data_IF_571910428177
#
_entry.id   IF_571910428177
#
_cell.length_a   1.000
_cell.length_b   1.000
_cell.length_c   1.000
_cell.angle_alpha   90.00
_cell.angle_beta   90.00
_cell.angle_gamma   90.00
#
_symmetry.space_group_name_H-M   'P 1'
#
loop_
_entity.id
_entity.type
_entity.pdbx_description
1 polymer ?
#
# COMPACT_ATOMS: atom_id res chain seq x y z
N UNK A 1 7.66 16.20 11.79
CA UNK A 1 6.66 14.87 12.16
C UNK A 1 5.26 14.47 11.44
N UNK A 2 5.68 13.89 10.82
CA UNK A 2 4.09 13.73 9.89
C UNK A 2 3.08 12.53 10.61
N UNK A 3 1.77 13.39 10.80
CA UNK A 3 0.93 12.45 11.51
C UNK A 3 -0.11 11.55 10.25
N UNK A 4 0.46 10.60 9.89
CA UNK A 4 -0.08 9.90 8.65
C UNK A 4 -0.90 9.04 9.52
N UNK A 5 -2.03 8.86 9.36
CA UNK A 5 -3.58 8.01 9.79
C UNK A 5 -4.00 7.31 8.65
N UNK A 6 -4.04 8.11 7.36
CA UNK A 6 -4.11 7.44 5.89
C UNK A 6 -3.23 6.74 5.32
N UNK A 7 -2.65 5.23 5.19
CA UNK A 7 -1.45 5.05 4.36
C UNK A 7 -1.98 5.01 3.06
N UNK A 8 -2.75 5.18 2.24
CA UNK A 8 -3.60 4.79 0.78
C UNK A 8 -4.65 5.06 0.78
N UNK A 9 -5.06 6.73 -0.16
CA UNK A 9 -6.22 6.99 -0.39
C UNK A 9 -6.20 7.30 -2.12
N UNK A 10 -6.88 7.36 -2.78
CA UNK A 10 -7.54 7.58 -4.43
C UNK A 10 -8.55 8.71 -4.07
N UNK A 11 -8.46 9.76 -2.88
CA UNK A 11 -9.11 11.08 -3.13
C UNK A 11 -7.58 12.01 -3.45
N UNK A 12 -8.38 12.90 -4.03
CA UNK A 12 -7.56 13.77 -4.63
C UNK A 12 -6.99 14.66 -3.42
N UNK A 13 -5.41 15.00 -3.70
CA UNK A 13 -5.06 16.05 -2.79
C UNK A 13 -5.80 17.47 -2.74
N UNK A 14 -5.90 18.20 -1.51
CA UNK A 14 -4.90 17.66 -0.47
C UNK A 14 -5.70 17.39 0.34
N UNK A 15 -4.56 15.80 1.23
CA UNK A 15 -4.63 15.46 2.03
C UNK A 15 -3.87 15.63 3.28
N UNK A 16 -3.97 15.71 4.43
CA UNK A 16 -2.50 16.32 4.88
C UNK A 16 -2.25 15.30 5.79
N UNK A 17 -2.97 14.22 5.91
CA UNK A 17 -3.10 13.00 7.49
C UNK A 17 -2.66 12.07 6.31
N UNK A 18 -2.24 11.68 5.24
CA UNK A 18 -2.83 10.46 4.21
C UNK A 18 -1.75 10.31 3.25
N UNK A 19 -1.07 9.01 2.53
CA UNK A 19 -0.67 9.15 1.13
C UNK A 19 -1.69 9.24 0.23
N UNK A 20 -1.35 10.26 -0.98
CA UNK A 20 -2.14 9.94 -1.78
C UNK A 20 -1.54 9.37 -2.86
N UNK A 21 -2.44 8.34 -3.56
CA UNK A 21 -1.82 7.24 -4.54
C UNK A 21 -2.05 7.75 -5.71
N UNK A 22 -0.84 7.66 -6.53
CA UNK A 22 -1.05 8.15 -8.11
C UNK A 22 -0.37 7.68 -8.97
N UNK A 23 -1.03 7.15 -10.53
CA UNK A 23 -0.22 7.16 -11.58
C UNK A 23 0.99 7.83 -11.94
N UNK A 24 1.90 7.55 -12.87
CA UNK A 24 3.34 8.34 -12.98
C UNK A 24 2.81 9.92 -13.71
N UNK A 25 1.81 9.30 -14.49
CA UNK A 25 1.18 10.29 -15.50
C UNK A 25 0.40 11.58 -14.62
N UNK A 26 0.10 11.29 -13.67
CA UNK A 26 -0.79 11.96 -12.82
C UNK A 26 -0.08 12.69 -11.57
N UNK A 27 1.22 12.89 -11.29
CA UNK A 27 1.73 12.88 -10.85
C UNK A 27 2.02 14.26 -11.00
N UNK A 28 1.87 15.27 -9.81
CA UNK A 28 1.80 16.97 -9.94
C UNK A 28 1.82 16.88 -8.18
N UNK A 29 2.75 17.06 -7.86
CA UNK A 29 3.37 17.44 -6.43
C UNK A 29 2.24 18.55 -5.77
N UNK A 30 1.77 19.07 -4.79
CA UNK A 30 1.57 20.05 -4.22
C UNK A 30 2.34 20.11 -2.60
N UNK A 31 2.45 21.43 -2.07
CA UNK A 31 3.71 21.26 -0.76
C UNK A 31 2.71 21.40 0.19
N UNK A 32 3.08 20.20 1.47
CA UNK A 32 2.78 19.75 2.56
C UNK A 32 1.70 18.27 2.03
N UNK A 33 1.92 17.51 0.78
CA UNK A 33 1.04 16.14 0.33
C UNK A 33 2.19 15.08 0.68
N UNK A 34 1.97 13.79 0.98
CA UNK A 34 2.73 12.89 0.15
C UNK A 34 1.90 11.97 -0.55
N UNK A 35 2.99 11.22 -1.10
CA UNK A 35 2.41 10.18 -2.22
C UNK A 35 3.01 8.87 -2.36
N UNK A 36 2.19 8.05 -3.01
CA UNK A 36 2.82 6.91 -3.68
C UNK A 36 2.42 7.01 -4.68
N UNK A 37 3.67 6.26 -5.81
CA UNK A 37 3.44 6.47 -7.38
C UNK A 37 3.92 4.68 -7.69
N UNK A 38 2.96 4.53 -8.46
CA UNK A 38 3.10 3.01 -9.22
C UNK A 38 2.14 2.62 -10.37
N UNK A 39 2.64 1.98 -10.93
CA UNK A 39 1.51 1.25 -12.29
C UNK A 39 0.84 0.11 -11.80
N UNK A 40 -0.74 0.26 -11.69
CA UNK A 40 -1.91 -0.17 -11.10
C UNK A 40 -1.89 -1.80 -12.06
N UNK A 41 -2.20 -2.52 -11.98
CA UNK A 41 -2.12 -4.10 -12.72
C UNK A 41 -2.98 -4.06 -13.40
N UNK A 42 -4.41 -2.75 -13.22
CA UNK A 42 -5.17 -3.27 -14.44
C UNK A 42 -4.73 -2.67 -15.95
N UNK A 43 -3.37 -1.77 -15.50
CA UNK A 43 -2.58 -0.77 -16.58
C UNK A 43 -1.64 -1.80 -17.50
N UNK A 44 -1.93 -2.75 -17.19
CA UNK A 44 -1.11 -4.29 -17.83
C UNK A 44 -1.79 -4.74 -18.78
N UNK A 45 -2.44 -4.63 -19.49
CA UNK A 45 -3.09 -4.88 -20.35
C UNK A 45 -2.22 -5.15 -21.51
N UNK A 46 -1.92 -3.60 -21.91
CA UNK A 46 -0.77 -3.40 -23.31
C UNK A 46 0.84 -3.54 -22.75
N UNK A 47 1.10 -3.54 -23.34
CA UNK A 47 2.99 -3.27 -23.08
C UNK A 47 3.50 -1.63 -23.02
N UNK A 48 3.57 -1.85 -22.01
CA UNK A 48 4.04 -0.57 -21.38
C UNK A 48 5.20 0.40 -22.14
N UNK A 49 4.93 1.93 -22.31
CA UNK A 49 6.23 2.53 -23.14
C UNK A 49 7.21 2.88 -21.95
N UNK A 50 8.22 3.18 -23.00
CA UNK A 50 9.08 3.88 -21.70
C UNK A 50 8.99 4.71 -21.28
N UNK A 51 8.32 6.02 -21.82
CA UNK A 51 8.08 7.03 -21.35
C UNK A 51 7.58 7.10 -19.86
N UNK A 52 6.63 5.72 -19.58
CA UNK A 52 5.82 5.59 -18.40
C UNK A 52 6.71 5.34 -17.31
N UNK A 53 8.07 4.91 -17.74
CA UNK A 53 8.79 4.12 -16.63
C UNK A 53 9.43 4.97 -16.18
N UNK A 54 10.54 5.87 -17.34
CA UNK A 54 11.33 7.17 -16.91
C UNK A 54 10.17 8.33 -16.16
N UNK A 55 8.67 8.13 -16.33
CA UNK A 55 8.07 8.82 -15.27
C UNK A 55 8.09 8.33 -14.06
N UNK A 56 7.94 7.53 -13.66
CA UNK A 56 7.34 6.61 -12.75
C UNK A 56 9.47 6.95 -11.47
N UNK A 57 9.95 6.38 -12.41
CA UNK A 57 11.85 6.72 -12.00
C UNK A 57 11.73 8.08 -11.30
N UNK A 58 11.88 8.83 -12.18
CA UNK A 58 11.90 10.50 -12.07
C UNK A 58 10.81 10.63 -10.30
N UNK A 59 9.50 10.66 -10.15
CA UNK A 59 8.91 10.48 -9.63
C UNK A 59 9.19 9.73 -8.49
N UNK A 60 9.82 8.62 -8.40
CA UNK A 60 9.92 7.89 -7.43
C UNK A 60 11.42 8.40 -6.59
N UNK A 61 12.20 9.53 -7.36
CA UNK A 61 13.21 10.30 -6.39
C UNK A 61 12.56 11.41 -5.75
N UNK A 62 10.91 12.02 -5.75
CA UNK A 62 11.11 13.06 -5.39
C UNK A 62 10.40 12.88 -4.11
N UNK A 63 11.13 14.02 -3.17
CA UNK A 63 10.99 13.90 -1.27
C UNK A 63 9.35 13.94 -1.05
N UNK A 64 8.27 14.38 -1.47
CA UNK A 64 6.90 13.92 -1.25
C UNK A 64 6.52 12.48 -1.94
N UNK A 65 7.17 11.60 -2.33
CA UNK A 65 6.88 10.25 -3.35
C UNK A 65 7.69 9.55 -1.97
N UNK A 66 6.42 8.65 -1.09
CA UNK A 66 7.14 8.03 0.17
C UNK A 66 6.94 6.68 0.31
N UNK A 67 6.55 6.37 -1.25
CA UNK A 67 5.83 4.75 -1.33
C UNK A 67 5.85 4.32 -3.07
N UNK A 68 6.36 3.48 -3.36
CA UNK A 68 6.29 3.04 -4.34
C UNK A 68 5.17 1.71 -4.60
N UNK A 69 4.21 2.18 -5.34
CA UNK A 69 2.48 2.05 -5.81
C UNK A 69 1.82 2.85 -5.51
N UNK A 70 0.45 2.35 -6.20
CA UNK A 70 0.08 1.06 -6.02
C UNK A 70 0.65 0.23 -7.25
N UNK A 71 1.31 -1.38 -7.05
CA UNK A 71 1.31 -1.95 -7.58
C UNK A 71 0.41 -3.51 -7.30
N UNK A 72 1.08 -4.50 -7.57
CA UNK A 72 0.63 -5.88 -7.28
C UNK A 72 -0.20 -6.69 -8.91
N UNK A 73 -1.24 -7.33 -7.87
CA UNK A 73 -1.71 -8.54 -8.66
C UNK A 73 -3.40 -8.49 -8.37
N UNK A 74 -3.87 -8.26 -9.64
CA UNK A 74 -5.62 -8.76 -9.65
C UNK A 74 -5.86 -9.98 -10.78
N UNK A 75 -6.59 -10.92 -9.91
CA UNK A 75 -6.16 -12.11 -10.92
C UNK A 75 -8.14 -11.84 -11.66
N UNK A 76 -8.61 -11.47 -11.52
CA UNK A 76 -10.03 -10.63 -11.92
C UNK A 76 -9.50 -9.71 -13.23
N UNK A 77 -9.12 -8.81 -12.81
CA UNK A 77 -8.83 -7.90 -14.11
C UNK A 77 -7.48 -7.19 -14.28
N UNK A 78 -7.17 -6.45 -15.31
CA UNK A 78 -5.77 -6.05 -15.85
C UNK A 78 -5.68 -7.12 -17.14
N UNK A 79 -3.74 -6.75 -17.36
CA UNK A 79 -3.49 -7.60 -18.29
C UNK A 79 -3.23 -8.96 -17.82
N UNK A 80 -2.86 -10.34 -18.67
CA UNK A 80 -2.15 -11.31 -18.36
C UNK A 80 -1.37 -11.83 -16.86
N UNK A 81 -1.17 -12.49 -16.42
CA UNK A 81 -0.61 -12.51 -15.21
C UNK A 81 0.81 -12.58 -15.36
N UNK A 82 1.38 -12.71 -16.50
CA UNK A 82 2.86 -12.86 -16.21
C UNK A 82 3.25 -11.28 -16.91
N UNK A 83 2.62 -10.95 -17.62
CA UNK A 83 2.57 -9.02 -17.50
C UNK A 83 3.02 -8.30 -16.36
N UNK A 84 1.35 -8.60 -15.55
CA UNK A 84 1.42 -7.78 -14.00
C UNK A 84 3.01 -8.08 -13.11
N UNK A 85 2.87 -9.77 -13.40
CA UNK A 85 4.27 -10.29 -12.69
C UNK A 85 5.64 -9.36 -12.67
N UNK A 86 5.73 -9.11 -14.41
CA UNK A 86 6.71 -8.33 -15.05
C UNK A 86 6.99 -6.90 -14.60
N UNK A 87 5.86 -6.57 -14.46
CA UNK A 87 5.52 -4.91 -14.01
C UNK A 87 5.67 -4.83 -12.29
N UNK A 88 5.10 -5.63 -11.91
CA UNK A 88 5.36 -5.74 -10.42
C UNK A 88 6.58 -6.33 -10.00
N UNK A 89 7.37 -7.13 -10.55
CA UNK A 89 9.22 -7.05 -10.48
C UNK A 89 9.64 -6.46 -10.73
N UNK A 90 9.48 -5.15 -11.68
CA UNK A 90 10.38 -3.76 -11.87
C UNK A 90 10.20 -2.71 -10.94
N UNK A 91 8.96 -2.79 -10.30
CA UNK A 91 8.21 -2.16 -8.96
C UNK A 91 9.22 -2.19 -7.61
N UNK A 92 9.24 -3.76 -7.58
CA UNK A 92 9.97 -4.03 -6.51
C UNK A 92 11.51 -4.09 -6.36
N UNK A 93 12.14 -3.78 -7.83
CA UNK A 93 13.65 -3.51 -8.06
C UNK A 93 13.73 -2.05 -7.98
N UNK A 94 12.45 -1.38 -8.00
CA UNK A 94 12.77 0.85 -7.99
C UNK A 94 12.65 0.58 -6.87
N UNK A 95 11.82 0.45 -6.09
CA UNK A 95 11.48 -0.09 -4.45
C UNK A 95 12.99 0.13 -3.59
N UNK A 96 13.71 -1.24 -4.28
CA UNK A 96 14.72 -1.28 -3.32
C UNK A 96 15.59 -0.40 -3.61
N UNK A 97 16.00 -0.09 -5.26
CA UNK A 97 16.89 0.75 -5.27
C UNK A 97 16.70 2.33 -4.89
N UNK A 98 15.17 2.99 -4.27
CA UNK A 98 15.22 4.28 -3.96
C UNK A 98 14.74 4.25 -2.48
N UNK A 99 15.13 3.01 -1.94
CA UNK A 99 14.68 2.28 -0.34
C UNK A 99 13.17 3.15 -0.28
N UNK A 100 12.68 2.47 -0.82
CA UNK A 100 10.92 3.51 -0.14
C UNK A 100 9.85 2.12 -0.50
N UNK A 101 9.06 2.13 0.81
CA UNK A 101 8.10 0.45 0.90
C UNK A 101 7.58 0.49 -0.71
N UNK A 102 6.29 -0.58 -0.29
CA UNK A 102 6.03 -0.68 -1.53
C UNK A 102 4.48 -1.15 -1.24
N UNK A 103 3.49 -0.50 -1.82
CA UNK A 103 1.84 -0.56 -1.57
C UNK A 103 1.20 -1.35 -2.73
N UNK A 104 0.48 -2.54 -2.27
CA UNK A 104 0.29 -3.64 -2.71
C UNK A 104 -1.04 -3.80 -3.28
N UNK A 105 -1.71 -3.52 -4.36
CA UNK A 105 -2.91 -4.17 -4.68
C UNK A 105 -2.83 -5.71 -4.86
N UNK A 106 -4.00 -6.55 -4.03
CA UNK A 106 -4.03 -8.23 -4.30
C UNK A 106 -5.79 -8.28 -4.58
N UNK A 107 -5.78 -8.71 -5.28
CA UNK A 107 -6.93 -9.55 -5.85
C UNK A 107 -6.96 -11.16 -6.15
N UNK A 108 -7.16 -11.75 -5.76
CA UNK A 108 -6.57 -13.59 -5.40
C UNK A 108 -5.70 -13.63 -5.23
N UNK A 109 -4.69 -12.87 -4.92
CA UNK A 109 -3.23 -13.53 -5.55
C UNK A 109 -2.29 -13.72 -4.27
N UNK A 110 -2.86 -13.76 -2.96
CA UNK A 110 -1.98 -13.51 -2.30
C UNK A 110 -0.81 -14.92 -1.87
N UNK A 111 -1.14 -16.06 -2.65
CA UNK A 111 -0.18 -17.02 -2.57
C UNK A 111 1.05 -16.76 -3.64
N UNK A 112 0.63 -15.79 -4.86
CA UNK A 112 1.87 -15.46 -5.56
C UNK A 112 2.71 -14.09 -4.20
N UNK A 113 1.57 -13.33 -4.40
CA UNK A 113 2.38 -12.42 -3.59
C UNK A 113 3.90 -12.59 -2.25
N UNK A 114 3.41 -13.82 -1.61
CA UNK A 114 3.99 -14.72 -0.48
C UNK A 114 4.94 -15.21 -1.15
N UNK A 115 4.91 -15.93 -1.89
CA UNK A 115 6.00 -16.95 -2.92
C UNK A 115 6.63 -15.46 -3.26
N UNK A 116 6.37 -14.42 -3.98
CA UNK A 116 7.18 -13.23 -4.50
C UNK A 116 8.46 -12.90 -3.18
N UNK A 117 7.52 -12.58 -2.31
CA UNK A 117 7.94 -11.75 -1.43
C UNK A 117 9.37 -12.85 -0.55
N UNK A 118 8.69 -14.31 -0.26
CA UNK A 118 9.61 -15.23 -0.04
C UNK A 118 11.01 -15.33 -1.11
N UNK A 119 10.59 -15.42 -2.86
CA UNK A 119 12.10 -15.96 -2.90
C UNK A 119 12.87 -14.62 -3.21
N UNK A 120 12.43 -13.65 -3.43
CA UNK A 120 12.82 -12.47 -3.60
C UNK A 120 13.67 -11.49 -2.23
N UNK A 121 13.16 -12.36 -0.63
CA UNK A 121 13.53 -11.58 -0.06
C UNK A 121 13.96 -9.94 0.32
N UNK A 122 12.98 -9.42 0.08
CA UNK A 122 13.38 -7.69 -0.36
C UNK A 122 13.64 -7.42 1.08
N UNK A 123 14.43 -5.92 1.26
CA UNK A 123 14.57 -5.49 2.26
C UNK A 123 13.76 -4.35 2.61
N UNK A 124 13.30 -3.74 1.97
CA UNK A 124 11.61 -3.07 2.15
C UNK A 124 10.38 -3.44 2.67
N UNK A 125 9.94 -2.66 3.04
CA UNK A 125 9.08 -3.37 3.86
C UNK A 125 7.47 -3.35 2.33
N UNK A 126 6.49 -4.50 2.96
CA UNK A 126 5.67 -4.19 2.08
C UNK A 126 3.91 -4.64 2.35
N UNK A 127 3.34 -3.24 1.63
CA UNK A 127 1.93 -3.73 2.62
C UNK A 127 0.64 -4.00 1.55
N UNK A 128 -0.25 -4.77 1.83
CA UNK A 128 -1.47 -5.62 1.13
C UNK A 128 -2.27 -4.42 1.49
N UNK A 129 -2.51 -3.70 0.65
CA UNK A 129 -3.75 -2.57 0.80
C UNK A 129 -5.26 -3.65 0.64
N UNK A 130 -6.58 -2.33 1.42
CA UNK A 130 -7.72 -2.86 0.83
C UNK A 130 -7.71 -4.53 1.56
N UNK A 131 -6.91 -4.80 2.52
CA UNK A 131 -7.37 -6.49 2.77
C UNK A 131 -8.59 -6.53 3.48
N UNK A 132 -9.25 -7.22 2.95
CA UNK A 132 -10.79 -7.72 2.87
C UNK A 132 -11.15 -9.33 3.36
N UNK A 133 -9.95 -9.75 3.27
CA UNK A 133 -9.43 -11.22 3.46
C UNK A 133 -10.13 -12.11 4.78
N UNK A 134 -9.84 -13.23 4.53
CA UNK A 134 -10.12 -14.08 5.50
C UNK A 134 -8.84 -13.98 6.71
N UNK A 135 -9.08 -14.39 7.90
CA UNK A 135 -8.21 -14.62 9.24
C UNK A 135 -6.90 -15.24 8.87
N UNK A 136 -7.38 -16.64 8.30
CA UNK A 136 -6.18 -17.15 7.87
C UNK A 136 -5.25 -16.75 7.12
N UNK A 137 -5.66 -16.00 6.13
CA UNK A 137 -5.07 -14.77 4.78
C UNK A 137 -4.09 -14.11 5.18
N UNK A 138 -4.98 -13.45 6.41
CA UNK A 138 -4.26 -12.24 7.25
C UNK A 138 -2.95 -12.52 7.85
N UNK A 139 -3.23 -13.50 8.23
CA UNK A 139 -2.15 -14.59 9.22
C UNK A 139 -0.92 -14.84 8.08
N UNK A 140 -1.28 -15.56 6.99
CA UNK A 140 -0.29 -15.82 5.88
C UNK A 140 0.77 -14.86 5.76
N UNK A 141 -0.16 -13.73 5.43
CA UNK A 141 0.76 -12.32 4.92
C UNK A 141 1.70 -11.88 6.31
N UNK A 142 0.86 -11.94 7.32
CA UNK A 142 1.99 -10.83 9.11
C UNK A 142 2.79 -12.14 8.49
N UNK A 143 2.70 -13.44 8.44
CA UNK A 143 4.06 -14.28 9.12
C UNK A 143 4.69 -13.97 8.13
N UNK A 144 5.05 -13.54 7.03
CA UNK A 144 5.76 -12.95 6.00
C UNK A 144 6.47 -11.78 6.29
N UNK A 145 6.15 -11.20 7.25
CA UNK A 145 6.55 -9.57 7.49
C UNK A 145 5.63 -8.50 6.77
N UNK A 146 4.65 -8.91 5.80
CA UNK A 146 3.85 -8.12 5.03
C UNK A 146 2.90 -7.54 5.84
N UNK A 147 2.69 -5.99 5.71
CA UNK A 147 2.05 -5.23 6.20
C UNK A 147 0.54 -5.22 5.99
N UNK A 148 -1.19 -5.25 6.58
CA UNK A 148 -2.52 -5.22 5.94
C UNK A 148 -2.57 -3.55 6.43
N UNK A 149 -3.29 -3.09 5.41
CA UNK A 149 -4.30 -1.77 5.61
C UNK A 149 -6.18 -2.23 5.72
N UNK A 150 -6.45 -1.46 6.55
CA UNK A 150 -7.86 -1.62 6.41
C UNK A 150 -8.88 -0.46 6.09
N UNK A 151 -9.53 -0.48 5.02
CA UNK A 151 -10.98 0.27 4.62
C UNK A 151 -12.39 0.24 5.28
N UNK A 152 -13.19 0.74 5.55
CA UNK A 152 -14.55 0.47 5.85
C UNK A 152 -14.99 -0.82 5.20
N UNK A 153 -14.37 -1.50 5.04
CA UNK A 153 -15.28 -2.75 4.29
C UNK A 153 -14.45 -4.42 4.71
N UNK A 154 -13.78 -3.95 5.64
CA UNK A 154 -12.57 -5.37 6.38
C UNK A 154 -13.93 -6.13 6.88
N UNK A 155 -13.20 -7.05 7.16
CA UNK A 155 -13.63 -8.44 7.74
C UNK A 155 -13.18 -8.31 8.82
N UNK A 156 -14.17 -8.44 10.00
CA UNK A 156 -13.86 -8.00 11.80
C UNK A 156 -12.66 -9.13 12.19
N UNK A 157 -12.80 -10.40 11.76
CA UNK A 157 -11.96 -11.47 12.46
C UNK A 157 -10.54 -11.20 12.03
N UNK A 158 -10.72 -10.88 10.85
CA UNK A 158 -9.05 -10.48 10.35
C UNK A 158 -8.63 -9.54 10.84
N UNK A 159 -9.68 -7.96 10.89
CA UNK A 159 -9.06 -7.37 11.89
C UNK A 159 -8.48 -7.96 13.05
N UNK A 160 -9.43 -8.45 14.25
CA UNK A 160 -8.93 -8.77 15.24
C UNK A 160 -7.58 -9.97 15.23
N UNK A 161 -7.25 -10.81 14.42
CA UNK A 161 -6.28 -11.75 14.57
C UNK A 161 -4.83 -11.24 13.62
N UNK A 162 -5.17 -9.82 13.07
CA UNK A 162 -3.39 -8.89 12.34
C UNK A 162 -3.35 -8.36 13.80
N UNK A 163 -1.75 -9.07 14.10
CA UNK A 163 -1.12 -8.02 14.74
C UNK A 163 -1.00 -6.44 15.06
N UNK A 164 -0.76 -5.53 16.05
CA UNK A 164 -0.59 -4.83 15.93
C UNK A 164 -0.47 -3.95 15.41
N UNK A 165 1.27 -4.43 15.31
CA UNK A 165 2.23 -4.08 14.24
C UNK A 165 2.52 -3.91 12.77
N UNK A 166 1.67 -4.85 12.75
CA UNK A 166 1.79 -4.86 11.19
C UNK A 166 -0.42 -4.01 10.75
N UNK A 167 -0.80 -3.41 11.56
CA UNK A 167 -1.71 -2.77 11.28
C UNK A 167 -1.90 -1.50 10.89
N UNK A 168 -2.40 -1.43 9.55
CA UNK A 168 -2.58 0.50 9.03
C UNK A 168 -3.65 0.85 8.72
N UNK A 169 -4.37 1.80 8.90
CA UNK A 169 -5.73 2.32 8.04
C UNK A 169 -5.35 2.95 6.98
N UNK A 170 -6.73 2.92 5.99
CA UNK A 170 -6.81 3.97 5.03
C UNK A 170 -8.30 3.66 3.90
N UNK A 171 -8.13 5.34 3.74
CA UNK A 171 -9.80 5.16 3.26
C UNK A 171 -9.86 4.40 1.70
N UNK A 172 -8.77 4.24 0.57
CA UNK A 172 -9.16 3.64 -0.21
C UNK A 172 -9.89 5.07 -1.51
N UNK A 173 -11.10 3.74 -1.54
CA UNK A 173 -12.14 4.93 -2.28
C UNK A 173 -13.03 5.32 -1.43
N UNK A 174 -13.28 5.35 -0.08
CA UNK A 174 -14.36 4.96 0.95
C UNK A 174 -14.59 6.23 1.37
N UNK A 175 -15.97 7.13 0.95
CA UNK A 175 -16.35 8.31 1.96
C UNK A 175 -16.32 8.59 3.45
N UNK A 176 -15.85 7.38 3.95
CA UNK A 176 -15.78 6.89 5.84
C UNK A 176 -14.53 7.91 5.91
N UNK A 177 -14.62 8.52 6.56
CA UNK A 177 -13.36 9.13 7.66
C UNK A 177 -12.70 8.23 8.09
N UNK A 178 -11.16 8.44 7.95
CA UNK A 178 -10.36 7.73 8.96
C UNK A 178 -10.36 7.76 9.74
N UNK A 179 -10.53 8.76 10.48
CA UNK A 179 -10.86 8.55 12.04
C UNK A 179 -11.99 7.80 12.60
N UNK A 180 -13.11 7.62 11.50
CA UNK A 180 -14.46 6.49 12.06
C UNK A 180 -13.72 4.83 11.88
N UNK A 181 -13.40 5.20 10.86
CA UNK A 181 -12.44 3.52 10.47
C UNK A 181 -11.39 3.45 11.52
N UNK A 182 -10.38 4.24 11.71
CA UNK A 182 -9.57 3.95 13.26
C UNK A 182 -10.54 3.67 14.56
N UNK A 183 -11.38 4.25 14.28
CA UNK A 183 -12.56 4.01 15.68
C UNK A 183 -13.41 2.53 15.83
N UNK A 184 -13.85 2.20 14.24
CA UNK A 184 -14.44 1.16 14.28
C UNK A 184 -13.21 -0.06 14.66
N UNK A 185 -12.11 -0.13 14.35
CA UNK A 185 -10.73 -1.12 14.22
C UNK A 185 -10.45 -0.89 16.00
N UNK A 186 -10.28 0.21 16.43
CA UNK A 186 -9.94 0.61 17.83
C UNK A 186 -11.17 -0.75 18.67
N UNK A 187 -12.45 -0.54 18.33
CA UNK A 187 -13.64 -1.30 19.35
C UNK A 187 -13.05 -2.80 18.87
N UNK A 188 -12.72 -3.36 17.77
CA UNK A 188 -12.38 -4.35 17.63
C UNK A 188 -11.20 -4.91 18.55
N UNK A 189 -9.88 -4.39 18.49
CA UNK A 189 -8.86 -4.10 19.26
C UNK A 189 -9.33 -4.38 21.03
N UNK A 190 -9.80 -3.24 21.43
CA UNK A 190 -10.38 -2.96 22.49
C UNK A 190 -9.46 -1.67 23.15
N UNK A 191 -8.37 -1.08 22.14
CA UNK A 191 -7.70 -0.42 22.71
C UNK A 191 -7.79 0.75 21.57
N UNK A 192 -7.10 1.90 21.84
CA UNK A 192 -7.53 3.44 21.20
C UNK A 192 -6.46 3.18 20.21
N UNK A 193 -6.46 2.57 18.94
CA UNK A 193 -5.36 2.63 17.72
C UNK A 193 -4.34 3.89 17.17
N UNK A 194 -5.31 5.08 17.55
CA UNK A 194 -4.67 6.16 16.77
C UNK A 194 -3.22 6.52 16.26
N UNK A 195 -2.64 6.52 17.70
CA UNK A 195 -1.66 6.71 17.75
C UNK A 195 -0.79 5.39 17.03
N UNK A 196 -1.06 3.85 17.58
CA UNK A 196 -0.47 3.09 17.19
C UNK A 196 -0.52 3.08 15.43
N UNK A 197 -1.16 3.54 14.68
CA UNK A 197 -1.65 3.61 13.81
C UNK A 197 -0.51 4.53 13.19
N UNK A 198 -0.38 5.79 13.44
CA UNK A 198 0.43 6.92 13.35
C UNK A 198 1.81 6.20 13.30
N UNK A 199 2.45 5.53 14.09
CA UNK A 199 3.32 5.08 14.51
C UNK A 199 3.98 3.89 13.85
N UNK A 200 2.88 2.90 13.18
CA UNK A 200 3.32 2.19 12.57
C UNK A 200 3.28 2.55 10.89
N UNK A 201 2.41 3.66 10.51
CA UNK A 201 2.54 4.01 9.55
C UNK A 201 4.00 5.04 9.14
N UNK A 202 4.61 5.71 10.23
CA UNK A 202 5.93 6.33 10.18
C UNK A 202 7.47 5.15 10.21
N UNK A 203 7.05 4.49 10.85
CA UNK A 203 7.74 2.79 10.73
C UNK A 203 7.71 2.25 9.44
N UNK A 204 6.34 1.85 8.48
CA UNK A 204 6.65 1.41 7.39
C UNK A 204 7.27 2.12 6.09
N UNK A 205 6.87 3.31 6.32
CA UNK A 205 7.50 4.66 5.59
C UNK A 205 8.97 5.03 5.85
N UNK A 206 9.31 4.26 6.37
CA UNK A 206 10.59 4.83 7.27
C UNK A 206 10.69 6.32 6.82
N UNK A 207 9.89 6.85 7.88
CA UNK A 207 9.83 8.06 7.94
C UNK A 207 10.28 8.92 10.11
N UNK A 208 11.65 9.32 9.80
CA UNK A 208 12.01 9.56 10.76
C UNK A 208 10.79 10.10 12.06
N UNK A 209 10.84 9.23 13.28
CA UNK A 209 10.23 10.04 14.57
C UNK A 209 11.12 10.95 15.02
#
# INVERSE_FOLDING_TARGET
MYTILDIHTHHPAPQPNAVVCVSPDDFNPIENQLYSVGIHPWKTADALSDDIWEKLEAAAEHPQVVAIGECGIDKIQGGPLFRQMQVMRRQIELSEKVGKPLIIHNVHAQDIIIGVKKDLNPTQPWLVHGFRGKPTIAKMLTDTGIWLSFNDKFNDMSVTETPIQFMLAETDESETPIADIITKLSSLKGEDLTATISENAARFLSLNS
#
